data_IF_734387683462
#
_entry.id   IF_734387683462
#
_cell.length_a   1.000
_cell.length_b   1.000
_cell.length_c   1.000
_cell.angle_alpha   90.00
_cell.angle_beta   90.00
_cell.angle_gamma   90.00
#
_symmetry.space_group_name_H-M   'P 1'
#
loop_
_entity.id
_entity.type
_entity.pdbx_description
1 polymer ?
#
# COMPACT_ATOMS: atom_id res chain seq x y z
N UNK A 1 16.02 -7.93 -48.28
CA UNK A 1 14.26 -8.35 -48.45
C UNK A 1 13.40 -6.61 -48.92
N UNK A 2 13.77 -6.78 -50.25
CA UNK A 2 12.74 -5.55 -50.25
C UNK A 2 11.09 -5.43 -49.97
N UNK A 3 10.49 -6.60 -50.02
CA UNK A 3 9.21 -6.84 -50.09
C UNK A 3 8.75 -6.06 -48.75
N UNK A 4 9.18 -6.44 -47.44
CA UNK A 4 9.30 -6.15 -46.35
C UNK A 4 9.35 -4.54 -46.14
N UNK A 5 10.45 -4.13 -46.77
CA UNK A 5 10.38 -2.52 -47.00
C UNK A 5 9.48 -1.56 -47.50
N UNK A 6 8.82 -2.31 -48.84
CA UNK A 6 7.44 -1.91 -49.76
C UNK A 6 6.61 -1.91 -48.94
N UNK A 7 6.05 -3.02 -48.27
CA UNK A 7 5.12 -3.49 -47.12
C UNK A 7 4.97 -2.09 -46.01
N UNK A 8 5.90 -2.04 -45.36
CA UNK A 8 6.18 -1.00 -44.14
C UNK A 8 6.12 0.39 -44.75
N UNK A 9 6.10 0.73 -45.73
CA UNK A 9 5.92 2.02 -46.57
C UNK A 9 4.49 2.47 -46.90
N UNK A 10 4.11 1.15 -47.39
CA UNK A 10 2.56 1.31 -47.86
C UNK A 10 1.64 1.15 -46.48
N UNK A 11 2.02 0.70 -45.50
CA UNK A 11 1.34 0.61 -44.16
C UNK A 11 1.57 2.02 -43.32
N UNK A 12 2.99 2.73 -43.73
CA UNK A 12 2.75 4.12 -42.95
C UNK A 12 2.19 5.03 -44.23
N UNK A 13 2.43 4.71 -45.45
CA UNK A 13 1.32 5.64 -45.77
C UNK A 13 -0.36 5.70 -45.60
N UNK A 14 -0.66 4.52 -45.28
CA UNK A 14 -2.47 3.95 -44.82
C UNK A 14 -3.20 4.33 -43.33
N UNK A 15 -1.89 4.75 -42.65
CA UNK A 15 -1.59 6.03 -41.15
C UNK A 15 -2.24 7.59 -41.51
N UNK A 16 -3.85 7.94 -41.50
CA UNK A 16 -3.77 9.28 -41.82
C UNK A 16 -3.06 9.91 -40.63
N UNK A 17 -1.96 11.21 -40.78
CA UNK A 17 -1.60 11.90 -39.94
C UNK A 17 -2.57 11.84 -38.89
N UNK A 18 -2.63 12.42 -37.58
CA UNK A 18 -3.18 12.66 -35.99
C UNK A 18 -3.48 14.14 -36.51
N UNK A 19 -4.83 14.29 -37.04
CA UNK A 19 -4.96 15.43 -37.53
C UNK A 19 -5.14 16.34 -36.12
N UNK A 20 -4.31 16.98 -35.53
CA UNK A 20 -4.95 18.37 -34.67
C UNK A 20 -5.41 19.31 -35.12
N UNK A 21 -6.79 19.07 -34.90
CA UNK A 21 -7.42 19.95 -35.32
C UNK A 21 -7.45 20.79 -34.10
N UNK A 22 -7.20 22.47 -34.33
CA UNK A 22 -6.92 23.32 -33.34
C UNK A 22 -8.34 22.93 -32.18
N UNK A 23 -8.34 22.34 -31.02
CA UNK A 23 -9.49 21.88 -30.35
C UNK A 23 -9.98 23.59 -29.92
N UNK A 24 -11.05 24.21 -29.98
CA UNK A 24 -11.85 25.38 -30.45
C UNK A 24 -11.61 25.63 -28.91
N UNK A 25 -11.18 26.91 -28.72
CA UNK A 25 -11.14 27.30 -27.12
C UNK A 25 -12.24 27.25 -26.39
N UNK A 26 -12.59 26.44 -25.38
CA UNK A 26 -13.54 26.17 -24.32
C UNK A 26 -14.02 27.50 -23.75
N UNK A 27 -15.39 27.52 -24.11
CA UNK A 27 -16.32 28.97 -23.74
C UNK A 27 -15.57 29.26 -22.11
N UNK A 28 -15.86 30.52 -22.28
CA UNK A 28 -15.40 30.70 -20.43
C UNK A 28 -16.35 30.21 -19.59
N UNK A 29 -17.29 29.85 -19.87
CA UNK A 29 -18.76 29.15 -19.13
C UNK A 29 -17.83 27.42 -18.81
N UNK A 30 -17.62 26.53 -20.47
CA UNK A 30 -17.18 25.48 -19.95
C UNK A 30 -16.14 25.71 -19.30
N UNK A 31 -14.97 26.00 -19.40
CA UNK A 31 -13.57 26.13 -18.79
C UNK A 31 -13.97 26.50 -16.72
N UNK A 32 -14.82 27.14 -16.62
CA UNK A 32 -14.90 27.26 -15.38
C UNK A 32 -15.94 26.45 -14.68
N UNK A 33 -16.88 25.62 -15.75
CA UNK A 33 -17.24 24.32 -15.59
C UNK A 33 -16.42 23.30 -15.21
N UNK A 34 -15.51 22.80 -15.87
CA UNK A 34 -14.29 22.14 -15.62
C UNK A 34 -13.31 22.30 -14.69
N UNK A 35 -13.17 23.41 -14.39
CA UNK A 35 -12.33 23.84 -13.09
C UNK A 35 -13.25 23.89 -12.22
N UNK A 36 -14.86 23.77 -11.40
CA UNK A 36 -15.74 23.61 -10.87
C UNK A 36 -15.65 21.96 -10.24
N UNK A 37 -15.59 21.20 -11.74
CA UNK A 37 -15.67 19.51 -11.57
C UNK A 37 -14.26 18.97 -11.13
N UNK A 38 -12.81 19.70 -11.30
CA UNK A 38 -11.81 19.85 -10.99
C UNK A 38 -11.78 19.59 -9.20
N UNK A 39 -11.97 20.89 -8.74
CA UNK A 39 -12.50 21.05 -7.49
C UNK A 39 -12.96 20.00 -6.28
N UNK A 40 -14.31 19.89 -7.53
CA UNK A 40 -15.23 18.98 -6.27
C UNK A 40 -14.29 17.02 -6.77
N UNK A 41 -13.92 17.00 -7.25
CA UNK A 41 -12.84 15.71 -7.78
C UNK A 41 -11.91 15.85 -6.30
N UNK A 42 -11.13 17.07 -6.44
CA UNK A 42 -10.18 17.17 -5.45
C UNK A 42 -10.84 17.02 -3.79
N UNK A 43 -11.81 17.64 -3.58
CA UNK A 43 -12.63 17.46 -2.42
C UNK A 43 -13.14 16.53 -2.11
N UNK A 44 -13.82 15.52 -2.74
CA UNK A 44 -14.40 14.78 -3.08
C UNK A 44 -13.52 13.33 -2.41
N UNK A 45 -12.38 13.26 -3.11
CA UNK A 45 -11.04 12.26 -2.90
C UNK A 45 -10.62 12.72 -1.39
N UNK A 46 -10.51 14.13 -1.33
CA UNK A 46 -9.46 14.23 0.19
C UNK A 46 -10.76 13.71 1.17
N UNK A 47 -12.13 13.69 1.07
CA UNK A 47 -12.95 13.72 1.86
C UNK A 47 -13.27 12.17 2.49
N UNK A 48 -13.09 11.59 1.09
CA UNK A 48 -12.80 9.82 0.89
C UNK A 48 -12.01 9.44 1.93
N UNK A 49 -10.52 10.07 1.75
CA UNK A 49 -9.25 9.38 2.41
C UNK A 49 -9.66 10.02 4.23
N UNK A 50 -10.57 10.98 4.57
CA UNK A 50 -10.39 11.80 5.59
C UNK A 50 -11.40 10.62 6.08
N UNK A 51 -12.35 10.25 5.67
CA UNK A 51 -13.53 9.38 6.15
C UNK A 51 -13.06 7.60 6.28
N UNK A 52 -12.09 7.83 5.55
CA UNK A 52 -12.16 5.88 5.70
C UNK A 52 -10.33 5.89 6.78
N UNK A 53 -10.00 7.21 6.92
CA UNK A 53 -9.11 6.96 8.30
C UNK A 53 -9.42 7.63 9.33
N UNK A 54 -10.68 8.20 9.94
CA UNK A 54 -11.25 7.98 10.68
C UNK A 54 -12.25 7.14 11.61
N UNK A 55 -12.73 6.16 10.35
CA UNK A 55 -13.16 4.68 10.36
C UNK A 55 -12.33 3.85 10.68
N UNK A 56 -10.81 3.93 10.51
CA UNK A 56 -9.75 2.75 10.71
C UNK A 56 -9.13 3.44 12.33
N UNK A 57 -9.73 4.68 12.53
CA UNK A 57 -9.22 4.64 14.28
C UNK A 57 -10.12 4.36 15.11
N UNK A 58 -11.62 4.72 14.86
CA UNK A 58 -12.01 3.85 15.76
C UNK A 58 -12.24 2.41 15.50
N UNK A 59 -12.04 1.72 14.61
CA UNK A 59 -11.68 0.47 14.57
C UNK A 59 -10.95 -0.11 15.26
N UNK A 60 -9.26 0.68 15.03
CA UNK A 60 -8.23 0.24 16.32
C UNK A 60 -8.25 0.70 17.38
N UNK A 61 -9.20 1.80 18.00
CA UNK A 61 -9.82 2.09 18.68
C UNK A 61 -10.35 0.85 19.93
N UNK A 62 -11.46 0.16 18.78
CA UNK A 62 -12.49 -0.82 19.71
C UNK A 62 -12.06 -2.26 19.80
N UNK A 63 -10.66 -2.18 19.13
CA UNK A 63 -10.41 -3.24 18.81
C UNK A 63 -8.91 -3.49 20.05
N UNK A 64 -8.94 -2.48 20.36
CA UNK A 64 -7.61 -2.28 21.45
C UNK A 64 -8.63 -2.50 23.18
N UNK A 65 -9.77 -2.29 22.62
CA UNK A 65 -10.62 -2.13 23.89
C UNK A 65 -11.16 -3.52 24.20
N UNK A 66 -11.35 -4.34 22.80
CA UNK A 66 -11.59 -5.95 23.08
C UNK A 66 -10.20 -6.59 23.75
N UNK A 67 -8.74 -6.57 23.36
CA UNK A 67 -8.10 -7.01 23.41
C UNK A 67 -7.59 -6.84 25.20
N UNK A 68 -8.39 -5.67 25.57
CA UNK A 68 -7.78 -5.86 27.16
C UNK A 68 -8.31 -6.70 28.11
N UNK A 69 -9.39 -7.47 27.84
CA UNK A 69 -9.70 -8.47 28.33
C UNK A 69 -9.21 -10.15 27.66
N UNK A 70 -8.42 -10.12 27.27
CA UNK A 70 -7.46 -11.22 26.51
C UNK A 70 -6.20 -11.15 26.87
N UNK A 71 -5.84 -10.23 28.16
CA UNK A 71 -4.38 -10.62 28.04
C UNK A 71 -3.61 -11.00 28.75
N UNK A 72 -2.60 -12.02 28.17
CA UNK A 72 -2.02 -12.78 28.92
C UNK A 72 -2.67 -14.45 27.89
N UNK A 73 -3.34 -14.36 26.68
CA UNK A 73 -4.02 -15.02 25.95
C UNK A 73 -2.81 -15.41 24.78
N UNK A 74 -2.10 -16.56 24.47
CA UNK A 74 -1.50 -16.96 23.20
C UNK A 74 -2.14 -16.95 22.25
N UNK A 75 -1.93 -16.16 21.04
CA UNK A 75 -2.60 -15.71 19.63
C UNK A 75 -1.92 -16.19 18.29
N UNK A 76 -2.00 -17.33 17.21
CA UNK A 76 -1.73 -17.10 16.15
C UNK A 76 -2.29 -15.39 15.33
N UNK A 77 -0.52 -15.21 14.46
CA UNK A 77 -0.40 -14.24 13.67
C UNK A 77 0.06 -14.52 13.17
N UNK A 78 0.08 -13.39 11.97
CA UNK A 78 0.89 -12.85 10.71
C UNK A 78 1.76 -12.17 10.82
N UNK A 79 3.25 -12.47 11.05
CA UNK A 79 4.07 -10.62 10.50
C UNK A 79 3.60 -9.92 9.09
N UNK A 80 3.27 -9.05 9.60
CA UNK A 80 2.56 -8.17 8.45
C UNK A 80 3.42 -6.71 8.03
N UNK A 81 4.40 -6.44 8.84
CA UNK A 81 5.55 -5.48 9.04
C UNK A 81 6.63 -5.77 9.50
N UNK A 82 8.04 -5.83 8.71
CA UNK A 82 9.37 -5.55 10.21
C UNK A 82 10.16 -4.22 9.97
N UNK A 83 10.20 -3.85 10.97
CA UNK A 83 10.87 -2.94 11.44
C UNK A 83 12.15 -2.53 11.95
N UNK A 84 13.36 -1.81 11.88
CA UNK A 84 14.48 -2.10 12.65
C UNK A 84 14.73 -2.00 14.34
N UNK A 85 13.21 -1.43 14.90
CA UNK A 85 12.58 -1.74 16.52
C UNK A 85 11.71 -2.49 16.29
N UNK A 86 11.43 -3.80 15.52
CA UNK A 86 10.20 -4.40 15.62
C UNK A 86 9.86 -4.92 14.98
N UNK A 87 8.85 -5.58 15.09
CA UNK A 87 7.53 -6.58 13.99
C UNK A 87 6.16 -6.28 14.34
N UNK A 88 5.52 -5.54 13.45
CA UNK A 88 3.59 -6.30 13.03
C UNK A 88 3.51 -7.20 12.90
N UNK A 89 2.78 -7.89 13.88
CA UNK A 89 1.78 -9.43 13.62
C UNK A 89 0.25 -8.81 13.84
N UNK A 90 -0.32 -9.35 12.81
CA UNK A 90 -1.81 -9.41 12.67
C UNK A 90 -2.06 -10.55 13.00
N UNK A 91 -3.03 -10.41 14.41
CA UNK A 91 -3.79 -12.09 14.77
C UNK A 91 -4.71 -12.41 13.67
N UNK A 92 -4.77 -13.94 13.76
CA UNK A 92 -5.73 -14.10 12.52
C UNK A 92 -7.31 -14.34 13.00
N UNK A 93 -7.72 -14.09 14.45
CA UNK A 93 -9.02 -14.80 14.61
C UNK A 93 -9.65 -13.03 14.89
N UNK A 94 -8.98 -12.16 14.78
CA UNK A 94 -9.37 -10.89 15.07
C UNK A 94 -8.82 -9.32 14.12
N UNK A 95 -7.96 -9.87 13.75
CA UNK A 95 -7.47 -9.12 12.61
C UNK A 95 -6.77 -7.39 13.16
N UNK A 96 -6.02 -7.81 14.79
CA UNK A 96 -5.54 -6.91 15.31
C UNK A 96 -4.28 -6.96 15.27
N UNK A 97 -3.88 -5.57 14.71
CA UNK A 97 -2.44 -5.76 14.73
C UNK A 97 -1.72 -5.32 16.17
N UNK A 98 -0.61 -5.77 16.36
CA UNK A 98 0.52 -5.48 17.71
C UNK A 98 1.27 -5.69 16.72
N UNK A 99 2.46 -4.17 17.85
CA UNK A 99 4.08 -4.59 17.74
C UNK A 99 4.25 -5.08 18.91
N UNK A 100 5.52 -6.36 18.27
CA UNK A 100 6.72 -6.88 19.49
C UNK A 100 7.80 -6.14 19.09
N UNK A 101 8.09 -5.66 19.84
CA UNK A 101 9.66 -4.83 20.08
C UNK A 101 10.75 -5.89 19.36
N UNK A 102 11.68 -5.53 19.37
CA UNK A 102 13.09 -6.10 19.14
C UNK A 102 13.82 -6.92 20.35
N UNK A 103 13.81 -6.25 21.58
CA UNK A 103 13.70 -6.90 23.21
C UNK A 103 13.17 -7.83 23.00
N UNK A 104 12.20 -7.82 22.94
CA UNK A 104 11.03 -9.46 23.44
C UNK A 104 11.23 -10.52 22.57
N UNK A 105 11.81 -10.12 21.33
CA UNK A 105 12.08 -10.93 20.24
C UNK A 105 12.97 -12.47 20.38
N UNK A 106 13.67 -12.17 21.48
CA UNK A 106 15.03 -12.58 21.64
C UNK A 106 16.33 -11.95 22.03
N UNK A 107 16.90 -12.43 23.62
CA UNK A 107 18.05 -11.84 24.25
C UNK A 107 19.19 -12.14 22.77
N UNK A 108 18.99 -12.08 21.28
CA UNK A 108 20.08 -11.55 20.34
C UNK A 108 19.89 -10.83 19.59
N UNK A 109 21.08 -10.09 18.54
CA UNK A 109 21.14 -8.82 17.94
C UNK A 109 20.15 -9.67 17.18
N UNK A 110 19.07 -8.79 16.65
CA UNK A 110 18.64 -8.96 14.91
C UNK A 110 19.10 -7.86 14.20
N UNK A 111 19.20 -7.89 13.23
CA UNK A 111 19.50 -6.70 11.74
C UNK A 111 18.20 -7.16 11.17
N UNK A 112 17.65 -5.88 10.73
CA UNK A 112 17.43 -5.22 9.66
C UNK A 112 16.87 -5.38 8.24
N UNK A 113 16.97 -6.36 7.34
CA UNK A 113 17.26 -6.09 5.89
C UNK A 113 15.93 -5.62 5.27
N UNK A 114 16.31 -4.38 5.10
CA UNK A 114 14.97 -3.17 4.22
C UNK A 114 14.87 -3.70 2.40
N UNK A 115 15.74 -4.67 1.81
CA UNK A 115 15.58 -5.15 0.90
C UNK A 115 14.86 -6.49 0.99
N UNK A 116 15.01 -6.81 2.10
CA UNK A 116 13.75 -8.48 2.47
C UNK A 116 12.91 -7.91 3.13
N UNK A 117 12.20 -6.67 3.98
CA UNK A 117 11.30 -6.31 4.95
C UNK A 117 11.21 -7.77 5.82
N UNK A 118 12.88 -7.88 6.39
CA UNK A 118 13.04 -8.93 7.43
C UNK A 118 13.83 -8.50 8.67
N UNK A 119 13.54 -9.35 9.96
CA UNK A 119 14.55 -8.70 10.41
C UNK A 119 14.89 -10.54 10.84
N UNK A 120 16.46 -10.84 10.80
CA UNK A 120 17.11 -11.83 10.58
C UNK A 120 18.23 -11.40 12.21
N UNK A 121 18.03 -12.45 13.04
CA UNK A 121 18.91 -12.89 14.32
C UNK A 121 20.23 -13.60 13.54
N UNK A 122 21.36 -12.68 13.94
CA UNK A 122 23.31 -13.25 13.95
C UNK A 122 23.35 -14.35 14.36
N UNK A 123 23.17 -14.35 15.68
CA UNK A 123 23.61 -15.94 16.04
C UNK A 123 22.81 -17.18 15.99
N UNK A 124 21.22 -16.95 15.92
CA UNK A 124 20.56 -18.04 15.29
C UNK A 124 20.17 -18.66 14.02
N UNK A 125 20.65 -17.25 13.60
CA UNK A 125 19.77 -17.09 12.27
C UNK A 125 18.14 -16.94 11.81
N UNK A 126 17.68 -16.81 12.90
CA UNK A 126 16.47 -16.92 13.31
C UNK A 126 15.75 -15.59 11.82
N UNK A 127 14.25 -15.86 11.51
CA UNK A 127 14.13 -14.96 10.22
C UNK A 127 12.76 -14.76 10.47
N UNK A 128 12.21 -13.54 10.98
CA UNK A 128 11.21 -12.74 10.88
C UNK A 128 11.11 -11.92 9.91
N UNK A 129 10.14 -12.46 8.88
CA UNK A 129 9.78 -11.71 7.54
C UNK A 129 8.33 -11.59 7.37
N UNK A 130 7.91 -10.55 6.43
CA UNK A 130 6.33 -10.49 5.93
C UNK A 130 5.75 -11.55 5.59
N UNK A 131 4.96 -12.16 6.04
CA UNK A 131 4.13 -13.59 5.80
C UNK A 131 4.57 -14.59 6.79
N UNK A 132 5.34 -14.44 7.29
CA UNK A 132 6.12 -15.83 8.73
C UNK A 132 5.22 -15.71 9.69
N UNK A 133 4.55 -16.77 9.77
CA UNK A 133 3.16 -17.02 11.27
C UNK A 133 4.00 -17.38 11.94
N UNK A 134 3.75 -16.38 13.37
CA UNK A 134 4.12 -16.76 14.49
C UNK A 134 3.14 -16.92 15.52
N UNK A 135 3.30 -16.74 16.59
CA UNK A 135 2.65 -16.89 18.12
C UNK A 135 3.23 -16.09 19.20
N UNK A 136 2.36 -15.38 19.43
CA UNK A 136 2.21 -14.46 20.40
C UNK A 136 1.76 -14.40 21.63
#
# INVERSE_FOLDING_TARGET
GEAHAKLAKRLAARVPAPTQQPRKPLSASAAREVQAWEAAGLHCSANERRADEASRDVEAWLKCKYMREHLGEEFSGLVTAATSFGIFVTLDAMYVEGLVHITELGGEYFKFDEARQELRGERTGIRYAIGTRVRV
#
